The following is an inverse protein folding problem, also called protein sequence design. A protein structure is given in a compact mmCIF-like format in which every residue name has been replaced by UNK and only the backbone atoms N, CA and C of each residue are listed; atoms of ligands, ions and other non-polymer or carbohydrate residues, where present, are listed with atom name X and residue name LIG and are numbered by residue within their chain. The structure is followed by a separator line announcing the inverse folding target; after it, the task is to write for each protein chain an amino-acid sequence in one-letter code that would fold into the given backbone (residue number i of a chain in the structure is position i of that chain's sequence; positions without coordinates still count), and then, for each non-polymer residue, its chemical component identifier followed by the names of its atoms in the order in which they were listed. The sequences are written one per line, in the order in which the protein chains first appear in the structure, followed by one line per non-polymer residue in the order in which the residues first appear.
data_IF_954958109131
#
_entry.id   IF_954958109131
#
_cell.length_a   1.000
_cell.length_b   1.000
_cell.length_c   1.000
_cell.angle_alpha   90.00
_cell.angle_beta   90.00
_cell.angle_gamma   90.00
#
_symmetry.space_group_name_H-M   'P 1'
#
loop_
_entity.id
_entity.type
_entity.pdbx_description
1 polymer ?
#
# COMPACT_ATOMS: atom_id res chain seq x y z
N UNK A 1 -17.51 6.55 36.73
CA UNK A 1 -16.69 7.19 36.07
C UNK A 1 -16.86 7.05 34.40
N UNK A 2 -16.98 8.07 34.14
CA UNK A 2 -17.16 7.72 32.33
C UNK A 2 -16.52 6.99 31.92
N UNK A 3 -16.59 5.98 30.73
CA UNK A 3 -15.48 5.12 29.96
C UNK A 3 -14.66 5.59 28.92
N UNK A 4 -12.91 5.87 29.10
CA UNK A 4 -12.24 6.59 28.36
C UNK A 4 -12.21 5.90 27.16
N UNK A 5 -12.43 6.29 26.21
CA UNK A 5 -12.38 5.56 24.50
C UNK A 5 -10.66 5.50 24.69
N UNK A 6 -9.79 4.24 24.81
CA UNK A 6 -8.53 4.38 24.69
C UNK A 6 -8.51 3.63 23.36
N UNK A 7 -6.81 3.72 22.75
CA UNK A 7 -6.67 2.51 21.90
C UNK A 7 -5.10 2.61 22.80
N UNK A 8 -4.68 1.12 22.69
CA UNK A 8 -3.14 0.80 23.41
C UNK A 8 -2.22 0.74 21.93
N UNK A 9 -1.06 1.35 21.85
CA UNK A 9 -0.03 1.70 21.08
C UNK A 9 0.90 0.63 21.50
N UNK A 10 1.49 -0.26 20.43
CA UNK A 10 2.60 -1.24 20.52
C UNK A 10 3.74 -0.87 19.46
N UNK A 11 4.80 -0.95 20.25
CA UNK A 11 6.04 -0.94 19.28
C UNK A 11 6.71 -2.00 19.72
N UNK A 12 6.47 -3.29 18.46
CA UNK A 12 7.37 -4.04 18.88
C UNK A 12 8.92 -4.70 18.98
N UNK A 13 9.28 -3.56 18.43
CA UNK A 13 10.95 -3.22 18.32
C UNK A 13 11.49 -2.64 20.09
N UNK A 14 12.96 -3.10 19.82
CA UNK A 14 13.63 -2.99 21.51
C UNK A 14 14.42 -1.68 21.05
N UNK A 15 14.04 -0.37 20.42
CA UNK A 15 14.13 0.74 20.09
C UNK A 15 12.85 1.71 20.32
N UNK A 16 12.76 3.47 20.31
CA UNK A 16 12.18 3.66 20.58
C UNK A 16 11.78 4.94 19.17
N UNK A 17 10.22 4.01 18.67
CA UNK A 17 9.77 4.38 17.26
C UNK A 17 8.64 5.99 17.43
N UNK A 18 8.89 6.39 16.54
CA UNK A 18 7.54 7.06 16.04
C UNK A 18 7.26 6.86 14.29
N UNK A 19 6.14 7.33 13.55
CA UNK A 19 5.77 6.60 12.45
C UNK A 19 4.10 6.82 12.21
N UNK A 20 3.78 5.72 11.34
CA UNK A 20 2.40 5.78 11.32
C UNK A 20 1.67 4.60 11.70
N UNK A 21 0.47 4.93 12.48
CA UNK A 21 -0.28 3.44 12.88
C UNK A 21 -0.89 3.63 12.18
N UNK A 22 -1.72 1.75 11.59
CA UNK A 22 -3.05 1.92 10.42
C UNK A 22 -3.74 0.96 10.87
N UNK A 23 -4.76 0.28 11.29
CA UNK A 23 -5.57 -0.20 12.14
C UNK A 23 -7.21 -0.13 11.29
N UNK A 24 -8.03 -1.00 11.12
CA UNK A 24 -8.97 -1.35 10.54
C UNK A 24 -10.07 -0.68 11.56
N UNK A 25 -11.24 0.58 10.59
CA UNK A 25 -12.13 1.70 11.36
C UNK A 25 -13.21 0.95 12.21
N UNK A 26 -13.30 -0.07 11.59
CA UNK A 26 -15.16 -0.75 11.56
C UNK A 26 -15.05 -1.25 12.78
N UNK A 27 -14.24 -1.63 13.27
CA UNK A 27 -14.18 -2.05 14.78
C UNK A 27 -14.34 -1.00 15.69
N UNK A 28 -13.39 0.36 15.55
CA UNK A 28 -13.69 1.29 16.12
C UNK A 28 -14.79 2.03 16.31
N UNK A 29 -15.39 2.41 15.19
CA UNK A 29 -16.41 2.92 15.13
C UNK A 29 -17.64 2.30 15.60
N UNK A 30 -17.91 0.92 15.49
CA UNK A 30 -18.82 0.37 16.36
C UNK A 30 -18.69 0.03 18.03
N UNK A 31 -17.42 0.74 18.38
CA UNK A 31 -17.35 0.11 19.68
C UNK A 31 -17.34 1.39 20.26
N UNK A 32 -16.70 2.82 19.67
CA UNK A 32 -16.90 4.32 19.77
C UNK A 32 -18.05 5.40 19.64
N UNK A 33 -18.81 4.90 18.41
CA UNK A 33 -19.87 5.36 17.80
C UNK A 33 -19.25 6.71 17.17
N UNK A 34 -17.55 7.51 17.33
CA UNK A 34 -17.12 8.30 17.02
C UNK A 34 -17.32 8.54 14.95
N UNK A 35 -18.11 9.35 14.58
CA UNK A 35 -17.92 9.18 12.90
C UNK A 35 -16.43 9.97 12.55
N UNK A 36 -15.85 9.55 11.62
CA UNK A 36 -14.82 10.56 11.52
C UNK A 36 -14.56 11.73 11.23
N UNK A 37 -15.16 12.57 10.96
CA UNK A 37 -15.74 13.89 10.50
C UNK A 37 -15.62 14.38 12.03
N UNK A 38 -16.25 14.14 13.13
CA UNK A 38 -15.90 13.96 14.70
C UNK A 38 -14.65 13.87 15.29
N UNK A 39 -13.76 12.64 14.77
CA UNK A 39 -12.80 11.52 15.26
C UNK A 39 -11.31 12.75 15.69
N UNK A 40 -11.18 12.97 16.90
CA UNK A 40 -9.95 13.81 17.60
C UNK A 40 -9.19 12.60 18.54
N UNK A 41 -7.72 12.42 17.92
CA UNK A 41 -6.80 11.68 18.73
C UNK A 41 -5.95 12.52 19.59
N UNK A 42 -5.51 12.00 20.72
CA UNK A 42 -4.61 12.65 21.80
C UNK A 42 -3.71 11.75 22.15
N UNK A 43 -2.50 12.01 22.37
CA UNK A 43 -1.57 10.98 22.75
C UNK A 43 -1.47 11.89 24.50
N UNK A 44 -2.01 10.72 26.05
CA UNK A 44 -2.22 10.54 27.35
C UNK A 44 -0.50 10.48 27.43
N UNK A 45 0.41 10.39 26.99
CA UNK A 45 1.89 10.81 27.15
C UNK A 45 2.48 12.51 27.08
N UNK A 46 1.25 13.45 25.99
CA UNK A 46 1.48 14.24 25.94
C UNK A 46 0.65 15.29 26.84
N UNK A 47 1.28 16.04 27.76
CA UNK A 47 1.11 17.02 28.75
C UNK A 47 0.22 18.31 27.84
N UNK A 48 0.76 18.54 26.42
CA UNK A 48 -0.12 19.62 25.95
C UNK A 48 -0.89 19.29 25.39
N UNK A 49 -1.53 17.85 25.15
CA UNK A 49 -2.74 17.12 24.56
C UNK A 49 -3.04 17.89 22.76
N UNK A 50 -2.03 18.20 22.25
CA UNK A 50 -2.39 18.59 21.21
C UNK A 50 -3.04 17.62 20.39
N UNK A 51 -3.44 18.09 19.60
CA UNK A 51 -4.53 16.64 18.63
C UNK A 51 -3.54 16.15 17.82
N UNK A 52 -3.39 14.39 17.65
CA UNK A 52 -2.16 14.08 16.63
C UNK A 52 -3.08 13.92 15.18
N UNK A 53 -2.65 14.11 14.08
CA UNK A 53 -2.62 14.14 13.12
C UNK A 53 -3.31 12.32 12.38
N UNK A 54 -4.45 12.68 12.07
CA UNK A 54 -5.48 11.23 12.01
C UNK A 54 -6.67 11.21 10.88
N UNK A 55 -6.58 10.37 10.00
CA UNK A 55 -7.80 10.25 8.71
C UNK A 55 -8.08 8.86 8.79
N UNK A 56 -9.72 8.55 8.32
CA UNK A 56 -10.06 7.77 7.91
C UNK A 56 -9.71 7.50 6.74
N UNK A 57 -9.79 6.52 5.26
CA UNK A 57 -9.57 6.25 4.68
C UNK A 57 -10.67 5.15 3.83
N UNK A 58 -11.55 5.61 3.04
CA UNK A 58 -12.86 4.80 2.32
C UNK A 58 -11.98 3.76 1.48
N UNK A 59 -11.55 2.88 1.59
CA UNK A 59 -10.63 1.89 0.79
C UNK A 59 -11.38 1.11 -0.91
N UNK A 60 -12.67 0.85 -0.64
CA UNK A 60 -13.39 0.25 -1.15
C UNK A 60 -14.90 0.58 -1.39
N UNK A 61 -15.30 1.31 -1.70
CA UNK A 61 -17.05 1.99 -1.80
C UNK A 61 -18.27 0.78 -1.64
N UNK A 62 -17.58 -0.64 -1.92
CA UNK A 62 -18.45 -1.58 -1.75
C UNK A 62 -18.28 -2.63 -0.41
N UNK A 63 -17.59 -1.86 -0.02
CA UNK A 63 -17.00 -2.84 1.68
C UNK A 63 -16.30 -1.76 2.82
N UNK A 64 -16.72 -1.62 3.42
CA UNK A 64 -16.39 -0.45 4.57
C UNK A 64 -15.57 -1.65 5.67
N UNK A 65 -15.38 -2.59 5.35
CA UNK A 65 -14.58 -3.88 6.19
C UNK A 65 -13.12 -3.35 6.01
N UNK A 66 -12.93 -3.06 4.88
CA UNK A 66 -11.54 -2.01 4.29
C UNK A 66 -11.11 -0.84 4.74
N UNK A 67 -12.24 0.05 5.82
CA UNK A 67 -11.97 1.55 6.16
C UNK A 67 -11.14 1.54 6.80
N UNK A 68 -10.24 2.13 7.06
CA UNK A 68 -9.05 1.90 7.38
C UNK A 68 -8.80 3.91 8.32
N UNK A 69 -8.18 3.26 9.49
CA UNK A 69 -7.98 4.64 10.22
C UNK A 69 -6.30 4.99 10.69
N UNK A 70 -5.75 5.99 9.94
CA UNK A 70 -4.18 6.16 10.40
C UNK A 70 -4.30 7.18 10.36
N UNK A 71 -3.40 7.21 11.63
CA UNK A 71 -2.64 8.52 12.53
C UNK A 71 -0.94 8.58 12.86
N UNK A 72 -0.58 10.00 12.84
CA UNK A 72 1.16 9.90 12.79
C UNK A 72 1.65 10.10 14.74
N UNK A 73 2.40 9.42 14.69
CA UNK A 73 2.74 9.72 16.02
C UNK A 73 4.13 10.39 15.67
N UNK A 74 4.18 11.94 16.13
CA UNK A 74 5.49 12.56 16.15
C UNK A 74 6.51 12.73 17.22
N UNK A 75 5.83 11.97 18.22
CA UNK A 75 6.62 11.80 19.26
C UNK A 75 7.22 10.10 19.70
N UNK A 76 8.54 9.46 19.38
CA UNK A 76 9.05 8.08 19.77
C UNK A 76 8.10 7.84 20.95
N UNK A 77 7.62 6.33 20.82
CA UNK A 77 7.93 5.51 21.72
C UNK A 77 8.25 4.75 22.20
N UNK A 78 8.37 4.41 23.65
CA UNK A 78 9.34 3.12 24.23
C UNK A 78 9.06 2.13 23.23
N UNK A 79 10.16 0.90 23.54
CA UNK A 79 10.06 -0.14 22.97
C UNK A 79 8.55 -1.15 23.97
N UNK A 80 8.63 -1.92 23.70
CA UNK A 80 7.60 -3.13 24.22
C UNK A 80 7.83 -4.04 24.60
N UNK A 81 7.60 -5.33 24.92
CA UNK A 81 7.78 -6.20 24.89
C UNK A 81 7.71 -7.23 23.49
N UNK A 82 8.44 -7.99 23.43
CA UNK A 82 8.01 -8.48 21.62
C UNK A 82 6.86 -9.66 21.45
N UNK A 83 6.43 -10.17 22.69
CA UNK A 83 4.81 -10.66 22.65
C UNK A 83 3.75 -9.32 22.62
N UNK A 84 3.91 -8.27 22.34
CA UNK A 84 2.65 -7.15 22.87
C UNK A 84 1.89 -6.93 23.89
N UNK A 85 2.91 -8.03 25.28
CA UNK A 85 2.08 -8.09 26.43
C UNK A 85 2.19 -6.84 27.36
N UNK A 86 3.33 -5.88 26.87
CA UNK A 86 3.48 -4.50 27.46
C UNK A 86 2.80 -3.34 26.69
N UNK A 87 1.97 -2.25 26.76
CA UNK A 87 1.49 -1.25 26.03
C UNK A 87 2.57 -0.22 25.93
N UNK A 88 2.74 0.52 24.79
CA UNK A 88 3.88 1.16 24.65
C UNK A 88 3.27 2.98 24.56
N UNK A 89 2.06 2.97 24.80
CA UNK A 89 1.35 4.05 25.63
C UNK A 89 0.09 3.85 25.00
N UNK A 90 -1.04 5.18 25.24
CA UNK A 90 -2.70 4.96 24.94
C UNK A 90 -2.96 6.18 23.96
N UNK A 91 -3.20 5.85 23.06
CA UNK A 91 -4.20 7.57 22.13
C UNK A 91 -5.49 7.07 22.38
N UNK A 92 -6.33 8.46 22.97
CA UNK A 92 -7.36 8.76 23.35
C UNK A 92 -8.34 9.27 22.14
N UNK A 93 -9.43 8.94 21.94
CA UNK A 93 -10.11 8.95 20.96
C UNK A 93 -11.66 10.04 21.70
N UNK A 94 -11.58 11.00 21.16
CA UNK A 94 -12.50 12.15 21.58
C UNK A 94 -13.89 12.49 20.39
N UNK A 95 -14.17 12.89 20.77
CA UNK A 95 -15.51 13.83 19.47
C UNK A 95 -14.60 15.66 19.71
N UNK A 96 -14.82 16.00 18.80
CA UNK A 96 -14.07 17.12 18.73
C UNK A 96 -14.20 17.84 16.73
N UNK A 97 -13.46 18.72 16.40
CA UNK A 97 -13.15 19.16 15.65
C UNK A 97 -11.65 18.53 14.55
N UNK A 98 -11.75 17.82 13.92
CA UNK A 98 -10.81 17.59 13.13
C UNK A 98 -9.75 18.53 12.63
N UNK A 99 -8.41 18.39 12.96
CA UNK A 99 -7.15 19.11 12.27
C UNK A 99 -7.47 19.67 10.73
N UNK A 100 -7.70 21.01 10.92
CA UNK A 100 -7.64 21.31 9.27
C UNK A 100 -6.61 20.99 8.61
N UNK A 101 -7.12 21.05 7.34
CA UNK A 101 -5.78 20.51 6.18
C UNK A 101 -4.92 21.63 5.91
N UNK A 102 -3.46 21.52 5.88
CA UNK A 102 -2.82 22.41 5.69
C UNK A 102 -2.06 22.51 4.18
N UNK A 103 -1.62 23.69 3.80
CA UNK A 103 -0.71 23.77 2.11
C UNK A 103 0.39 23.14 2.59
N UNK A 104 0.35 22.07 1.43
CA UNK A 104 1.64 20.83 1.74
C UNK A 104 1.48 19.88 2.19
N UNK A 105 0.37 19.42 2.68
CA UNK A 105 -0.32 18.06 3.00
C UNK A 105 -0.41 17.51 1.82
N UNK A 106 -0.43 15.87 1.90
CA UNK A 106 -0.52 15.07 0.80
C UNK A 106 -2.09 15.33 0.23
N UNK A 107 -1.86 15.18 -1.31
CA UNK A 107 -3.05 15.57 -1.65
C UNK A 107 -2.98 14.67 -3.15
N UNK A 108 -3.77 14.13 -3.98
CA UNK A 108 -4.72 13.33 -4.55
C UNK A 108 -5.24 14.98 -6.37
N UNK A 109 -4.89 14.58 -7.31
CA UNK A 109 -5.37 15.44 -8.34
C UNK A 109 -6.01 14.47 -9.58
N UNK A 110 -7.05 14.38 -9.79
CA UNK A 110 -7.80 13.58 -11.03
C UNK A 110 -7.69 14.18 -12.07
N UNK A 111 -7.27 13.98 -12.95
CA UNK A 111 -6.80 14.21 -14.41
C UNK A 111 -7.59 14.09 -15.22
N UNK A 112 -8.39 14.48 -15.83
CA UNK A 112 -9.55 14.06 -16.83
C UNK A 112 -8.81 14.70 -18.19
N UNK A 113 -9.85 13.64 -19.12
CA UNK A 113 -9.78 14.08 -21.07
C UNK A 113 -11.02 14.72 -21.28
N UNK A 114 -10.34 15.42 -22.24
CA UNK A 114 -11.49 15.85 -23.10
C UNK A 114 -13.01 15.67 -23.23
N UNK A 115 -13.29 13.93 -23.51
CA UNK A 115 -14.67 13.38 -23.16
C UNK A 115 -14.96 13.02 -21.49
N UNK A 116 -14.24 13.71 -20.81
CA UNK A 116 -14.81 13.58 -19.10
C UNK A 116 -14.22 12.56 -18.58
N UNK A 117 -13.59 11.27 -19.00
CA UNK A 117 -13.41 10.74 -18.68
C UNK A 117 -12.07 10.27 -17.56
N UNK A 118 -11.75 9.68 -16.46
CA UNK A 118 -10.20 9.98 -15.61
C UNK A 118 -9.00 8.83 -16.68
N UNK A 119 -8.12 9.80 -16.79
CA UNK A 119 -7.19 9.60 -17.64
C UNK A 119 -5.88 9.06 -16.37
N UNK A 120 -5.37 9.92 -15.54
CA UNK A 120 -4.13 9.72 -14.65
C UNK A 120 -4.95 10.27 -13.15
N UNK A 121 -3.83 10.00 -12.17
CA UNK A 121 -3.54 10.62 -11.23
C UNK A 121 -2.76 11.08 -10.92
N UNK A 122 -2.41 12.04 -10.11
CA UNK A 122 -1.15 12.70 -10.08
C UNK A 122 -1.33 13.13 -8.18
N UNK A 123 -0.48 12.24 -7.40
CA UNK A 123 -0.29 12.21 -5.91
C UNK A 123 0.80 12.84 -5.68
N UNK A 124 0.94 13.56 -4.55
CA UNK A 124 2.30 14.77 -4.73
C UNK A 124 1.97 14.99 -2.60
N UNK A 125 3.02 14.75 -1.96
CA UNK A 125 3.50 15.79 -0.84
C UNK A 125 4.48 16.55 -0.89
N UNK A 126 5.15 16.98 0.17
CA UNK A 126 6.20 17.61 0.09
C UNK A 126 7.62 17.31 -0.49
N UNK A 127 7.52 16.17 -1.25
CA UNK A 127 8.85 15.53 -1.81
C UNK A 127 9.09 15.16 -2.73
N UNK A 128 7.63 13.93 -2.74
CA UNK A 128 7.60 13.57 -4.05
C UNK A 128 6.12 13.77 -4.76
N UNK A 129 6.16 13.72 -6.26
CA UNK A 129 5.02 14.05 -7.29
C UNK A 129 4.81 12.50 -7.91
N UNK A 130 3.75 12.24 -7.91
CA UNK A 130 4.07 11.13 -8.63
C UNK A 130 2.70 10.78 -9.93
N UNK A 131 3.02 11.01 -11.17
CA UNK A 131 2.42 10.93 -12.39
C UNK A 131 1.47 9.40 -12.06
N UNK A 132 0.41 9.09 -12.27
CA UNK A 132 -0.08 7.47 -12.35
C UNK A 132 -1.35 7.29 -13.73
N UNK A 133 -0.87 6.16 -14.84
CA UNK A 133 -1.71 6.45 -15.53
C UNK A 133 -2.80 5.46 -15.60
N UNK A 134 -4.06 5.91 -15.61
CA UNK A 134 -5.52 4.74 -15.60
C UNK A 134 -5.83 4.61 -16.88
N UNK A 135 -5.14 4.94 -18.10
CA UNK A 135 -5.48 4.47 -19.48
C UNK A 135 -4.21 4.11 -20.50
N UNK A 136 -4.33 3.13 -21.56
CA UNK A 136 -3.16 3.45 -22.44
C UNK A 136 -2.88 4.30 -23.21
N UNK A 137 -3.94 5.16 -23.56
CA UNK A 137 -3.34 6.07 -24.39
C UNK A 137 -4.11 7.49 -23.48
N UNK A 138 -3.53 7.92 -22.65
CA UNK A 138 -4.04 9.36 -22.21
C UNK A 138 -3.64 10.35 -22.90
N UNK A 139 -2.67 10.85 -23.71
CA UNK A 139 -2.90 11.79 -24.65
C UNK A 139 -3.57 11.27 -26.26
N UNK A 140 -4.35 10.49 -26.53
CA UNK A 140 -4.97 9.72 -27.61
C UNK A 140 -3.90 10.01 -28.74
N UNK A 141 -2.70 9.48 -28.53
CA UNK A 141 -1.81 10.00 -29.27
C UNK A 141 -1.21 8.67 -30.10
N UNK A 142 -1.71 7.59 -30.05
CA UNK A 142 -1.85 5.92 -30.36
C UNK A 142 -0.81 5.13 -29.18
N UNK A 143 -0.12 6.13 -29.25
CA UNK A 143 1.32 5.03 -27.92
C UNK A 143 0.47 4.67 -26.87
N UNK A 144 1.10 3.69 -26.41
CA UNK A 144 1.06 2.86 -25.43
C UNK A 144 1.62 3.50 -23.80
N UNK A 145 0.72 4.08 -22.89
CA UNK A 145 1.04 4.75 -21.71
C UNK A 145 1.18 3.99 -20.35
N UNK A 146 1.35 2.63 -20.55
CA UNK A 146 0.97 1.25 -19.65
C UNK A 146 0.69 1.70 -18.35
N UNK A 147 -1.23 2.06 -18.75
CA UNK A 147 -2.37 2.27 -17.29
C UNK A 147 -1.83 1.45 -16.26
N UNK A 148 -2.12 1.50 -15.07
CA UNK A 148 -1.50 1.14 -13.99
C UNK A 148 -0.25 0.92 -13.87
N UNK A 149 0.53 2.40 -14.09
CA UNK A 149 1.82 2.79 -13.79
C UNK A 149 2.09 3.77 -13.84
N UNK A 150 3.34 4.26 -12.93
CA UNK A 150 3.31 5.65 -12.51
C UNK A 150 4.68 6.28 -13.57
N UNK A 151 4.30 6.97 -14.99
CA UNK A 151 5.16 6.81 -15.71
C UNK A 151 6.06 8.48 -15.53
N UNK A 152 5.63 9.00 -14.51
CA UNK A 152 6.87 10.29 -13.86
C UNK A 152 6.60 10.26 -12.45
N UNK A 153 7.89 9.70 -11.68
CA UNK A 153 8.41 10.32 -10.67
C UNK A 153 9.53 11.70 -10.28
N UNK A 154 8.77 12.70 -9.49
CA UNK A 154 10.01 13.49 -9.42
C UNK A 154 9.88 13.58 -7.86
N UNK A 155 11.39 13.63 -6.96
CA UNK A 155 11.62 13.41 -6.18
C UNK A 155 12.14 15.02 -5.95
N UNK A 156 11.91 15.84 -4.73
CA UNK A 156 12.36 16.96 -4.91
C UNK A 156 12.56 17.95 -6.14
N UNK A 157 11.31 18.03 -6.61
CA UNK A 157 11.15 18.11 -8.41
C UNK A 157 12.19 17.89 -9.04
N UNK A 158 12.41 16.76 -8.64
CA UNK A 158 13.51 16.13 -10.34
C UNK A 158 12.96 14.56 -10.45
N UNK A 159 12.92 14.49 -11.42
CA UNK A 159 12.68 13.34 -12.12
C UNK A 159 13.51 11.89 -11.68
N UNK A 160 13.00 11.23 -11.49
CA UNK A 160 13.63 9.95 -10.60
C UNK A 160 14.10 8.78 -12.31
N UNK A 161 12.57 8.64 -13.16
CA UNK A 161 12.66 7.39 -13.97
C UNK A 161 13.61 7.73 -15.39
N UNK A 162 13.75 9.02 -15.49
CA UNK A 162 15.00 9.32 -16.39
C UNK A 162 15.78 10.26 -15.39
N UNK A 163 16.72 10.46 -14.85
CA UNK A 163 17.27 11.40 -13.60
C UNK A 163 18.50 11.80 -14.42
N UNK A 164 19.50 11.74 -15.22
CA UNK A 164 20.40 11.70 -15.88
C UNK A 164 20.12 13.18 -16.72
N UNK A 165 19.07 13.02 -18.01
CA UNK A 165 18.71 14.32 -18.50
C UNK A 165 17.86 15.38 -17.63
N UNK A 166 17.04 14.81 -16.60
CA UNK A 166 16.80 15.98 -15.67
C UNK A 166 17.75 16.83 -14.97
N UNK A 167 18.77 16.00 -14.28
CA UNK A 167 20.15 16.69 -13.88
C UNK A 167 20.53 17.59 -14.94
N UNK A 168 20.44 17.73 -16.11
CA UNK A 168 21.30 18.37 -17.00
C UNK A 168 19.66 19.74 -17.61
N UNK A 169 18.70 19.77 -17.21
CA UNK A 169 17.73 20.44 -17.37
C UNK A 169 17.01 20.09 -18.41
N UNK A 170 16.95 19.04 -18.74
CA UNK A 170 16.72 18.20 -20.22
C UNK A 170 15.16 17.33 -20.40
N UNK A 171 14.57 17.32 -19.15
CA UNK A 171 13.54 16.85 -18.74
C UNK A 171 12.27 17.60 -19.35
N UNK A 172 11.53 16.47 -20.38
CA UNK A 172 10.50 16.93 -21.32
C UNK A 172 9.36 16.44 -20.64
N UNK A 173 9.00 16.21 -19.58
CA UNK A 173 7.68 15.96 -19.13
C UNK A 173 7.90 14.00 -18.86
N UNK A 174 6.69 13.74 -18.62
CA UNK A 174 6.19 12.08 -19.35
C UNK A 174 6.83 11.78 -20.20
N UNK A 175 6.72 10.26 -20.20
CA UNK A 175 7.30 9.87 -21.67
C UNK A 175 6.56 8.49 -21.49
N UNK A 176 5.88 7.66 -22.07
CA UNK A 176 5.40 6.14 -22.62
C UNK A 176 5.93 4.97 -22.30
N UNK A 177 6.99 5.24 -22.71
CA UNK A 177 8.61 4.54 -22.21
C UNK A 177 8.93 4.10 -20.59
N UNK A 178 9.06 5.15 -19.95
CA UNK A 178 9.16 5.67 -18.96
C UNK A 178 8.14 4.97 -17.31
N UNK A 179 8.30 4.20 -17.12
CA UNK A 179 7.28 3.36 -16.44
C UNK A 179 7.86 2.59 -14.93
N UNK A 180 7.11 3.07 -13.37
CA UNK A 180 7.63 1.97 -12.55
C UNK A 180 6.14 1.94 -11.70
N UNK A 181 6.38 0.34 -10.86
CA UNK A 181 5.57 0.31 -10.25
C UNK A 181 4.26 -0.37 -11.15
N UNK A 182 4.82 -0.74 -12.32
CA UNK A 182 3.71 -1.60 -13.46
C UNK A 182 3.77 -3.14 -12.72
N UNK A 183 2.26 -3.22 -12.43
CA UNK A 183 2.09 -4.99 -12.53
C UNK A 183 1.85 -5.37 -13.87
N UNK A 184 2.88 -6.12 -14.52
CA UNK A 184 2.50 -6.42 -15.56
C UNK A 184 2.33 -7.82 -15.88
N UNK A 185 1.83 -9.13 -15.21
CA UNK A 185 0.79 -9.64 -15.08
C UNK A 185 0.83 -10.22 -13.55
N UNK A 186 -0.31 -10.82 -13.55
CA UNK A 186 -0.97 -11.98 -12.33
C UNK A 186 -0.39 -13.27 -12.24
N UNK A 187 -0.26 -13.69 -11.78
CA UNK A 187 -0.10 -15.63 -11.54
C UNK A 187 -1.50 -16.32 -10.70
N UNK A 188 -2.24 -16.89 -11.58
CA UNK A 188 -3.41 -17.46 -10.65
C UNK A 188 -3.27 -18.38 -10.68
N UNK A 189 -3.47 -19.57 -9.43
CA UNK A 189 -3.70 -20.93 -9.10
C UNK A 189 -4.33 -21.49 -10.26
N UNK A 190 -3.75 -22.28 -10.97
CA UNK A 190 -4.87 -23.27 -12.39
C UNK A 190 -5.76 -24.45 -11.69
N UNK A 191 -6.51 -25.01 -13.37
CA UNK A 191 -7.43 -26.24 -12.65
C UNK A 191 -6.71 -27.05 -12.25
N UNK A 192 -7.11 -27.79 -11.23
CA UNK A 192 -6.18 -29.32 -10.88
C UNK A 192 -6.04 -30.39 -12.44
N UNK A 193 -6.89 -30.30 -13.11
CA UNK A 193 -7.04 -30.93 -14.25
C UNK A 193 -6.93 -30.31 -15.76
N UNK A 194 -6.25 -30.39 -16.72
CA UNK A 194 -5.02 -30.83 -16.60
C UNK A 194 -3.69 -29.69 -16.33
N UNK A 195 -2.95 -30.20 -14.76
CA UNK A 195 -1.86 -30.03 -14.08
C UNK A 195 -1.08 -28.57 -14.83
N UNK A 196 -1.98 -27.77 -15.01
CA UNK A 196 -1.08 -26.37 -15.01
C UNK A 196 -1.31 -25.51 -13.26
N UNK A 197 0.13 -25.58 -12.53
CA UNK A 197 -0.36 -25.44 -11.29
C UNK A 197 -0.58 -23.67 -10.87
N UNK A 198 -0.16 -23.00 -11.94
CA UNK A 198 -0.68 -21.39 -12.35
C UNK A 198 -1.08 -21.37 -14.27
N UNK A 199 -1.88 -20.24 -14.16
CA UNK A 199 -1.84 -19.47 -15.44
C UNK A 199 -1.70 -18.19 -15.09
N UNK A 200 -1.16 -17.35 -15.86
CA UNK A 200 -1.22 -15.89 -15.95
C UNK A 200 -1.92 -14.97 -16.58
N UNK A 201 -2.39 -14.12 -16.09
CA UNK A 201 -3.61 -12.88 -16.70
C UNK A 201 -2.11 -11.31 -16.61
N UNK A 202 -2.27 -11.54 -17.80
CA UNK A 202 -1.50 -10.25 -18.41
C UNK A 202 -1.90 -8.78 -18.02
N UNK A 203 -1.89 -7.75 -17.60
CA UNK A 203 -2.27 -6.32 -16.92
C UNK A 203 -1.56 -5.33 -17.83
N UNK A 204 -0.91 -5.05 -18.55
CA UNK A 204 0.31 -4.08 -18.82
C UNK A 204 -0.37 -3.19 -19.86
N UNK A 205 -1.54 -3.51 -20.67
CA UNK A 205 -2.28 -2.97 -21.66
C UNK A 205 -3.66 -2.56 -21.38
N UNK A 206 -3.93 -2.89 -19.93
CA UNK A 206 -5.60 -2.97 -19.56
C UNK A 206 -6.04 -1.53 -18.83
N UNK A 207 -7.01 -0.92 -19.15
CA UNK A 207 -7.66 0.22 -18.20
C UNK A 207 -7.10 -0.34 -17.04
N UNK A 208 -7.56 0.65 -15.82
CA UNK A 208 -7.92 0.59 -14.65
C UNK A 208 -8.44 1.93 -14.09
N UNK A 209 -9.67 1.60 -13.38
CA UNK A 209 -10.73 2.28 -13.07
C UNK A 209 -10.20 2.94 -12.11
N UNK A 210 -10.37 4.18 -11.27
CA UNK A 210 -10.49 4.72 -10.33
C UNK A 210 -11.66 4.59 -9.28
N UNK A 211 -11.04 3.89 -8.15
CA UNK A 211 -12.46 3.47 -7.37
C UNK A 211 -12.61 4.66 -6.11
N UNK A 212 -11.67 4.59 -5.53
CA UNK A 212 -11.67 5.75 -4.43
C UNK A 212 -10.85 6.67 -4.33
N UNK A 213 -10.45 7.83 -3.93
CA UNK A 213 -9.53 8.48 -3.17
C UNK A 213 -9.92 9.17 -2.08
N UNK A 214 -8.34 9.23 -1.18
CA UNK A 214 -8.37 9.79 -0.29
C UNK A 214 -7.45 11.16 0.18
N UNK A 215 -7.99 12.31 0.84
CA UNK A 215 -6.59 13.37 0.26
C UNK A 215 -6.84 13.82 2.19
N UNK A 216 -5.94 13.90 3.08
CA UNK A 216 -5.52 14.38 4.71
C UNK A 216 -3.83 14.31 5.11
N UNK A 217 -4.54 14.81 6.50
CA UNK A 217 -3.24 15.45 6.48
C UNK A 217 -2.10 14.61 7.00
N UNK A 218 -2.48 13.15 6.98
CA UNK A 218 -1.50 12.30 6.94
C UNK A 218 -0.88 11.53 5.85
N UNK A 219 -1.62 11.48 4.71
CA UNK A 219 -1.75 10.82 3.14
C UNK A 219 -2.83 11.20 2.66
N UNK A 220 -2.53 11.37 1.59
CA UNK A 220 -2.97 10.74 0.37
C UNK A 220 -3.11 9.37 -0.45
N UNK A 221 -4.22 8.79 -0.41
CA UNK A 221 -4.29 8.16 -1.20
C UNK A 221 -5.17 7.29 -2.19
N UNK A 222 -5.17 6.08 -3.37
CA UNK A 222 -6.60 6.39 -4.34
C UNK A 222 -6.44 4.71 -4.33
N UNK A 223 -7.47 4.21 -4.31
CA UNK A 223 -7.54 2.80 -4.92
C UNK A 223 -7.93 2.76 -6.16
N UNK A 224 -7.08 2.13 -7.00
CA UNK A 224 -7.60 1.85 -8.40
C UNK A 224 -8.23 0.14 -8.63
N UNK A 225 -9.30 -0.39 -10.04
CA UNK A 225 -9.49 -1.42 -10.08
C UNK A 225 -9.40 -1.56 -11.78
N UNK A 226 -8.42 -3.00 -11.80
CA UNK A 226 -7.95 -3.52 -13.28
C UNK A 226 -9.58 -3.70 -14.04
N UNK A 227 -9.08 -3.76 -15.49
CA UNK A 227 -10.60 -4.63 -16.16
C UNK A 227 -10.35 -6.18 -15.49
N UNK A 228 -12.02 -6.29 -15.59
CA UNK A 228 -12.32 -7.82 -15.04
C UNK A 228 -11.72 -8.46 -15.97
N UNK A 229 -11.33 -9.95 -15.28
CA UNK A 229 -10.50 -11.30 -16.04
C UNK A 229 -11.32 -12.19 -15.17
N UNK A 230 -11.49 -13.27 -16.01
CA UNK A 230 -12.16 -14.52 -15.68
C UNK A 230 -11.33 -15.62 -15.02
N UNK A 231 -11.79 -16.15 -13.70
CA UNK A 231 -10.74 -16.88 -13.04
C UNK A 231 -11.72 -18.62 -13.17
N UNK A 232 -11.35 -18.89 -13.53
CA UNK A 232 -11.36 -21.15 -13.53
C UNK A 232 -10.56 -21.98 -12.06
N UNK A 233 -11.17 -21.92 -11.38
CA UNK A 233 -10.41 -22.78 -10.32
C UNK A 233 -10.72 -23.08 -8.98
N UNK A 234 -10.06 -23.61 -8.24
CA UNK A 234 -10.35 -24.40 -7.10
C UNK A 234 -10.55 -22.79 -6.01
N UNK A 235 -12.02 -22.23 -5.17
CA UNK A 235 -12.14 -21.72 -4.54
C UNK A 235 -11.27 -21.80 -3.25
N UNK A 236 -10.12 -20.83 -3.05
CA UNK A 236 -9.15 -21.31 -1.68
C UNK A 236 -9.94 -21.61 -0.33
N UNK A 237 -11.40 -21.10 -0.30
CA UNK A 237 -12.22 -21.62 1.07
C UNK A 237 -12.50 -23.12 0.84
N UNK A 238 -12.93 -23.16 -0.36
CA UNK A 238 -14.12 -24.56 0.01
C UNK A 238 -13.76 -25.63 -0.64
N UNK A 239 -12.14 -25.22 -1.67
CA UNK A 239 -11.71 -25.75 -3.11
C UNK A 239 -12.40 -26.87 -3.80
N UNK A 240 -13.75 -26.25 -4.27
CA UNK A 240 -14.35 -26.64 -5.33
C UNK A 240 -14.09 -25.27 -6.30
N UNK A 241 -13.90 -26.29 -7.71
CA UNK A 241 -13.97 -25.10 -8.85
C UNK A 241 -15.01 -23.95 -8.83
N UNK A 242 -14.58 -22.66 -9.33
CA UNK A 242 -15.14 -21.59 -9.39
C UNK A 242 -15.35 -21.32 -10.88
N UNK A 243 -16.34 -20.51 -10.84
CA UNK A 243 -15.94 -19.06 -12.10
C UNK A 243 -16.40 -18.20 -11.27
N UNK A 244 -15.34 -17.36 -11.47
CA UNK A 244 -15.11 -16.30 -10.93
C UNK A 244 -15.17 -14.80 -12.06
N UNK A 245 -15.84 -13.83 -11.55
CA UNK A 245 -15.36 -12.47 -12.23
C UNK A 245 -14.43 -11.99 -11.19
N UNK A 246 -13.23 -11.83 -11.89
CA UNK A 246 -11.97 -11.13 -10.62
C UNK A 246 -11.66 -9.43 -11.53
N UNK A 247 -11.17 -8.73 -10.30
CA UNK A 247 -10.41 -7.45 -10.44
C UNK A 247 -9.39 -7.51 -9.85
N UNK A 248 -8.06 -7.25 -10.01
CA UNK A 248 -6.58 -7.06 -8.92
C UNK A 248 -7.75 -5.56 -8.78
N UNK A 249 -7.79 -5.21 -7.49
CA UNK A 249 -7.65 -4.08 -6.32
C UNK A 249 -6.19 -3.69 -6.39
N UNK A 250 -5.88 -1.81 -6.00
CA UNK A 250 -4.63 -1.55 -5.76
C UNK A 250 -4.75 -0.41 -5.04
N UNK A 251 -4.22 -0.70 -3.79
CA UNK A 251 -4.54 1.01 -3.05
C UNK A 251 -3.05 1.42 -2.86
N UNK A 252 -3.07 2.83 -3.16
CA UNK A 252 -1.57 3.65 -2.97
C UNK A 252 -1.47 4.36 -2.71
N UNK A 253 -0.65 4.62 -1.07
CA UNK A 253 -0.67 5.61 -0.56
C UNK A 253 0.65 6.27 -0.14
N UNK A 254 0.63 7.39 -0.42
CA UNK A 254 1.63 8.33 -0.39
C UNK A 254 1.96 9.31 1.19
N UNK A 255 2.37 9.25 2.14
CA UNK A 255 2.21 9.88 3.86
C UNK A 255 3.23 11.03 3.35
N UNK A 256 2.47 11.71 4.09
CA UNK A 256 3.04 13.22 4.30
C UNK A 256 5.22 13.39 4.58
N UNK A 257 5.81 13.85 3.47
CA UNK A 257 6.86 13.84 3.75
C UNK A 257 7.69 13.21 3.25
N UNK A 258 7.22 11.91 2.76
CA UNK A 258 7.80 10.69 2.53
C UNK A 258 8.47 10.53 0.85
N UNK A 259 9.57 9.72 0.99
CA UNK A 259 9.90 9.78 -0.51
C UNK A 259 9.92 8.67 -0.95
N UNK A 260 8.73 7.65 -0.58
CA UNK A 260 7.71 6.60 -0.56
C UNK A 260 6.99 6.51 -0.96
N UNK A 261 6.50 5.53 -1.74
CA UNK A 261 4.93 4.88 -2.00
C UNK A 261 4.37 3.96 -1.25
N UNK A 262 3.65 3.46 -0.36
CA UNK A 262 3.07 2.16 -0.07
C UNK A 262 2.03 1.34 -0.65
N UNK A 263 2.08 0.48 -1.28
CA UNK A 263 1.13 -0.19 -1.85
C UNK A 263 0.67 -1.65 -2.00
N UNK A 264 -1.16 -1.19 -1.54
CA UNK A 264 -1.72 -2.93 -1.10
C UNK A 264 -2.65 -3.69 -2.01
N UNK A 265 -2.31 -4.66 -2.74
CA UNK A 265 -3.21 -5.26 -3.87
C UNK A 265 -3.44 -6.43 -3.16
N UNK A 266 -4.86 -6.42 -3.85
CA UNK A 266 -5.43 -8.24 -3.85
C UNK A 266 -6.68 -8.19 -4.94
N UNK A 267 -6.68 -9.67 -5.30
CA UNK A 267 -8.00 -10.15 -6.02
C UNK A 267 -8.87 -10.47 -5.47
N UNK A 268 -10.20 -9.51 -6.04
CA UNK A 268 -11.19 -9.72 -5.59
C UNK A 268 -12.13 -10.46 -7.00
N UNK A 269 -12.91 -11.29 -6.54
CA UNK A 269 -13.85 -12.34 -7.34
C UNK A 269 -15.42 -11.82 -6.85
N UNK A 270 -16.22 -12.40 -7.61
CA UNK A 270 -17.80 -12.11 -7.81
C UNK A 270 -18.39 -13.47 -8.66
N UNK A 271 -19.22 -14.03 -8.45
CA UNK A 271 -19.83 -15.39 -9.40
C UNK A 271 -20.08 -14.64 -10.16
N UNK A 272 -19.75 -15.41 -11.20
CA UNK A 272 -20.30 -14.99 -12.82
C UNK A 272 -21.68 -14.93 -12.88
N UNK A 273 -22.20 -16.32 -12.71
CA UNK A 273 -24.08 -16.31 -12.80
C UNK A 273 -24.11 -16.60 -10.94
N UNK A 274 -25.74 -16.76 -11.33
CA UNK A 274 -26.34 -17.41 -9.54
C UNK A 274 -26.02 -19.11 -9.66
N UNK A 275 -25.70 -19.42 -10.86
CA UNK A 275 -25.69 -20.93 -11.18
C UNK A 275 -23.87 -21.16 -10.14
N UNK A 276 -23.16 -20.29 -10.32
CA UNK A 276 -21.82 -20.29 -9.92
C UNK A 276 -21.75 -19.57 -8.18
N UNK A 277 -23.11 -19.56 -7.67
CA UNK A 277 -22.78 -19.57 -6.29
C UNK A 277 -22.48 -20.96 -5.80
N UNK A 278 -22.41 -21.15 -4.30
CA UNK A 278 -22.07 -22.35 -3.73
C UNK A 278 -23.19 -21.56 -2.39
N UNK A 279 -23.75 -22.63 -1.74
CA UNK A 279 -24.87 -21.89 -0.74
C UNK A 279 -23.83 -22.07 0.26
N UNK A 280 -24.25 -20.87 1.09
CA UNK A 280 -23.77 -20.40 2.42
C UNK A 280 -22.32 -20.20 2.27
N UNK A 281 -21.91 -19.70 1.14
CA UNK A 281 -20.65 -19.03 0.77
C UNK A 281 -20.64 -17.22 0.41
N UNK A 282 -19.77 -16.78 1.06
CA UNK A 282 -19.37 -15.22 1.06
C UNK A 282 -19.30 -14.89 -0.48
N UNK A 283 -20.31 -14.08 -1.15
CA UNK A 283 -20.48 -13.38 -2.12
C UNK A 283 -19.23 -13.09 -3.00
N UNK A 284 -18.28 -12.27 -1.91
CA UNK A 284 -17.09 -12.07 -2.26
C UNK A 284 -16.32 -12.85 -1.84
N UNK A 285 -15.30 -13.26 -2.93
CA UNK A 285 -14.39 -14.10 -2.80
C UNK A 285 -12.73 -13.60 -2.89
N UNK A 286 -11.67 -13.83 -1.83
CA UNK A 286 -10.32 -13.11 -2.19
C UNK A 286 -9.60 -14.24 -2.53
N UNK A 287 -8.89 -14.44 -3.75
CA UNK A 287 -7.75 -15.18 -4.94
C UNK A 287 -6.37 -14.85 -4.09
N UNK A 288 -5.58 -15.77 -4.20
CA UNK A 288 -4.11 -16.19 -4.02
C UNK A 288 -3.90 -15.68 -5.37
N UNK A 289 -2.53 -14.86 -5.12
CA UNK A 289 -2.14 -14.85 -6.61
C UNK A 289 -0.44 -13.85 -6.29
N UNK A 290 0.47 -14.08 -7.62
CA UNK A 290 1.71 -14.23 -7.51
C UNK A 290 1.53 -12.84 -8.25
N UNK A 291 2.78 -11.78 -8.03
CA UNK A 291 3.12 -10.60 -8.28
C UNK A 291 3.78 -10.62 -9.69
N UNK A 292 3.60 -10.10 -11.10
CA UNK A 292 4.94 -9.87 -11.85
C UNK A 292 4.93 -8.08 -11.72
N UNK A 293 6.09 -7.91 -11.30
CA UNK A 293 6.51 -6.22 -11.89
C UNK A 293 7.56 -6.54 -12.79
N UNK A 294 7.29 -5.08 -13.57
CA UNK A 294 7.93 -4.07 -14.45
C UNK A 294 8.42 -3.36 -14.43
N UNK A 295 9.45 -2.82 -14.55
CA UNK A 295 9.62 -1.15 -14.55
C UNK A 295 10.65 -0.92 -15.34
N UNK A 296 10.68 0.52 -16.15
CA UNK A 296 11.93 1.01 -17.35
C UNK A 296 12.15 2.57 -16.35
N UNK A 297 13.38 2.17 -15.87
CA UNK A 297 14.01 3.73 -15.16
C UNK A 297 14.98 3.64 -15.66
N UNK A 298 16.10 4.80 -15.90
CA UNK A 298 17.52 4.74 -16.55
C UNK A 298 18.23 4.97 -15.14
N UNK A 299 18.70 4.13 -14.84
CA UNK A 299 19.73 4.31 -13.79
C UNK A 299 20.97 4.28 -14.05
N UNK A 300 21.32 4.13 -14.95
CA UNK A 300 22.82 4.10 -15.90
C UNK A 300 23.94 3.27 -15.34
N UNK A 301 24.60 3.27 -15.09
CA UNK A 301 25.45 2.35 -14.08
C UNK A 301 25.15 1.55 -13.07
N UNK A 302 24.74 0.58 -12.92
CA UNK A 302 24.27 -0.12 -11.80
C UNK A 302 25.34 -0.34 -10.90
N UNK A 303 25.33 -0.37 -9.43
CA UNK A 303 26.35 -1.55 -8.69
C UNK A 303 24.95 -3.23 -9.00
N UNK A 304 25.73 -4.27 -8.34
CA UNK A 304 25.10 -5.77 -8.05
C UNK A 304 23.79 -5.42 -7.19
N UNK A 305 22.72 -5.74 -7.61
CA UNK A 305 21.68 -6.05 -6.95
C UNK A 305 22.16 -6.50 -5.61
N UNK A 306 21.79 -5.65 -4.50
CA UNK A 306 21.89 -6.24 -2.93
C UNK A 306 20.71 -6.96 -2.67
N UNK A 307 20.41 -7.93 -2.86
CA UNK A 307 19.08 -8.90 -1.67
C UNK A 307 20.07 -9.17 -0.24
N UNK A 308 19.78 -8.89 0.67
CA UNK A 308 20.71 -8.91 1.49
C UNK A 308 20.41 -10.39 1.86
N UNK A 309 21.02 -11.33 1.90
CA UNK A 309 20.06 -12.60 2.21
C UNK A 309 20.63 -12.80 3.83
N UNK A 310 19.48 -13.14 4.42
CA UNK A 310 18.99 -14.32 4.38
C UNK A 310 17.30 -13.75 3.84
N UNK A 311 16.91 -12.75 3.94
CA UNK A 311 15.42 -12.29 3.82
C UNK A 311 15.07 -11.89 2.17
N UNK A 312 14.53 -12.89 1.54
CA UNK A 312 13.82 -12.68 0.62
C UNK A 312 13.04 -11.36 0.22
N UNK A 313 12.32 -10.79 0.94
CA UNK A 313 11.74 -9.64 0.96
C UNK A 313 11.55 -8.48 0.56
N UNK A 314 13.00 -7.73 0.44
CA UNK A 314 12.98 -6.64 -0.25
C UNK A 314 14.30 -6.67 -1.11
N UNK A 315 14.61 -5.76 -1.87
CA UNK A 315 16.05 -4.96 -2.60
C UNK A 315 16.12 -4.05 -3.28
N UNK A 316 17.70 -3.65 -3.34
CA UNK A 316 17.77 -1.95 -3.74
C UNK A 316 18.86 -2.60 -5.07
N UNK A 317 18.41 -1.60 -5.87
CA UNK A 317 19.00 -1.16 -6.88
C UNK A 317 19.56 0.01 -7.18
N UNK A 318 20.87 0.64 -7.00
CA UNK A 318 21.36 2.07 -7.00
C UNK A 318 22.44 2.23 -8.27
N UNK A 319 22.66 3.33 -8.40
CA UNK A 319 23.67 3.95 -9.30
C UNK A 319 24.80 4.38 -8.79
N UNK A 320 25.39 4.06 -9.79
CA UNK A 320 27.40 4.27 -9.61
C UNK A 320 27.80 5.85 -9.48
N UNK A 321 26.80 6.52 -10.64
CA UNK A 321 27.09 7.63 -11.22
C UNK A 321 26.16 9.17 -11.17
N UNK A 322 26.45 10.16 -10.94
CA UNK A 322 25.24 11.08 -10.02
C UNK A 322 24.46 11.45 -11.47
N UNK A 323 23.33 11.40 -11.09
CA UNK A 323 22.65 11.98 -10.04
C UNK A 323 22.34 11.08 -8.74
N UNK A 324 23.04 9.80 -8.70
CA UNK A 324 22.58 8.80 -7.42
C UNK A 324 21.28 8.02 -7.44
N UNK A 325 20.63 8.35 -8.92
CA UNK A 325 19.28 7.39 -9.03
C UNK A 325 19.21 6.22 -7.69
N UNK A 326 18.27 5.53 -7.33
CA UNK A 326 18.01 4.55 -6.78
C UNK A 326 16.81 4.22 -6.43
N UNK A 327 16.21 3.03 -6.46
CA UNK A 327 14.64 2.58 -6.37
C UNK A 327 15.08 0.80 -5.62
N UNK A 328 14.22 1.11 -3.92
CA UNK A 328 14.01 0.09 -3.62
C UNK A 328 12.39 -0.80 -3.17
N UNK A 329 12.33 -1.93 -3.31
CA UNK A 329 11.32 -2.65 -2.91
C UNK A 329 11.46 -3.58 -1.57
N UNK A 330 10.28 -3.36 -0.81
CA UNK A 330 10.47 -3.67 0.30
C UNK A 330 8.57 -4.48 0.40
N UNK A 331 8.56 -5.63 0.58
CA UNK A 331 7.18 -6.89 0.64
C UNK A 331 6.72 -7.36 1.92
N UNK A 332 5.75 -7.93 1.90
CA UNK A 332 5.50 -9.04 2.87
C UNK A 332 5.23 -10.17 2.39
N UNK A 333 5.44 -10.18 0.95
CA UNK A 333 5.71 -12.03 -0.08
C UNK A 333 6.86 -12.00 -0.53
N UNK A 334 7.81 -13.07 -0.10
CA UNK A 334 8.76 -13.25 -0.58
C UNK A 334 8.89 -13.33 -2.48
N UNK A 335 10.01 -12.61 -2.54
CA UNK A 335 10.93 -12.11 -3.83
C UNK A 335 11.26 -13.38 -4.37
N UNK A 336 10.46 -14.09 -5.66
CA UNK A 336 11.11 -15.41 -6.17
C UNK A 336 12.04 -15.28 -7.51
N UNK A 337 11.47 -13.70 -7.98
CA UNK A 337 13.00 -13.67 -8.87
C UNK A 337 13.23 -12.41 -9.25
N UNK A 338 14.55 -11.75 -9.44
CA UNK A 338 14.27 -10.05 -9.60
C UNK A 338 15.62 -10.67 -10.62
N UNK A 339 15.83 -10.16 -11.84
CA UNK A 339 15.97 -9.95 -12.91
C UNK A 339 16.81 -8.22 -13.70
N UNK A 340 17.81 -7.82 -13.34
CA UNK A 340 18.20 -6.98 -14.10
C UNK A 340 19.76 -6.98 -14.47
N UNK A 341 20.21 -6.69 -15.71
CA UNK A 341 18.95 -6.28 -16.54
C UNK A 341 17.99 -7.25 -17.36
N UNK A 342 17.02 -6.45 -17.62
CA UNK A 342 15.80 -7.61 -18.10
C UNK A 342 16.22 -7.49 -19.56
N UNK A 343 16.07 -8.33 -20.26
CA UNK A 343 15.66 -8.47 -21.39
C UNK A 343 17.77 -8.10 -22.29
N UNK A 344 18.41 -7.97 -21.55
CA UNK A 344 19.83 -6.85 -21.89
C UNK A 344 19.59 -5.45 -21.65
N UNK A 345 18.41 -4.83 -21.19
CA UNK A 345 18.39 -3.32 -21.17
C UNK A 345 18.42 -3.07 -19.59
N UNK A 346 20.09 -2.01 -19.71
CA UNK A 346 19.95 -1.69 -18.19
C UNK A 346 19.13 -0.91 -17.58
N UNK A 347 18.46 -0.35 -18.27
CA UNK A 347 17.14 0.47 -17.55
C UNK A 347 15.91 -0.28 -17.16
N UNK A 348 16.30 -1.58 -17.70
CA UNK A 348 14.95 -2.99 -17.59
C UNK A 348 14.95 -3.64 -16.29
N UNK A 349 13.97 -3.43 -15.58
CA UNK A 349 14.22 -4.91 -14.25
C UNK A 349 13.18 -5.28 -14.15
N UNK A 350 12.63 -6.67 -13.78
CA UNK A 350 11.52 -7.18 -13.63
C UNK A 350 11.70 -8.20 -12.31
N UNK A 351 10.27 -8.38 -11.46
CA UNK A 351 10.54 -9.17 -10.37
C UNK A 351 9.16 -9.56 -9.87
N UNK A 352 9.78 -10.68 -9.83
CA UNK A 352 8.33 -11.71 -9.29
C UNK A 352 8.36 -11.90 -7.85
N UNK A 353 6.70 -11.77 -7.40
CA UNK A 353 6.51 -12.38 -5.95
C UNK A 353 5.78 -13.78 -5.58
N UNK A 354 6.06 -14.44 -5.05
CA UNK A 354 5.61 -15.68 -4.62
C UNK A 354 4.06 -15.15 -4.07
N UNK A 355 3.18 -16.14 -4.41
CA UNK A 355 1.89 -16.27 -4.42
C UNK A 355 1.27 -15.85 -2.72
N UNK A 356 0.70 -14.68 -3.00
CA UNK A 356 -0.55 -14.54 -1.01
C UNK A 356 -2.04 -13.85 -1.65
N UNK A 357 -2.89 -13.83 -0.47
CA UNK A 357 -3.91 -13.42 -0.52
C UNK A 357 -3.85 -11.98 -0.63
N UNK A 358 -2.56 -11.36 -0.12
CA UNK A 358 -2.51 -10.30 -0.09
C UNK A 358 -0.75 -9.62 0.23
N UNK A 359 -1.05 -8.53 -0.80
CA UNK A 359 0.43 -8.17 -0.87
C UNK A 359 0.49 -6.57 -0.23
N UNK A 360 1.81 -6.16 0.14
CA UNK A 360 1.45 -4.61 0.54
C UNK A 360 3.55 -4.80 0.37
N UNK A 361 3.34 -3.34 -0.38
CA UNK A 361 4.71 -3.31 -1.24
C UNK A 361 5.08 -1.88 -0.28
N UNK A 362 6.60 -1.45 -0.71
CA UNK A 362 6.89 -0.17 -0.63
C UNK A 362 7.82 -0.19 -1.44
N UNK A 363 8.03 0.81 -2.42
CA UNK A 363 8.37 2.07 -3.48
C UNK A 363 9.31 2.87 -2.87
N UNK A 364 10.41 2.33 -2.56
CA UNK A 364 11.55 3.42 -1.84
C UNK A 364 12.24 4.28 -3.43
N UNK A 365 12.62 6.19 -3.23
CA UNK A 365 13.01 6.49 -3.92
C UNK A 365 14.11 7.41 -3.65
N UNK A 366 15.50 7.14 -4.00
CA UNK A 366 16.43 7.95 -3.95
C UNK A 366 17.06 8.71 -5.02
N UNK A 367 17.88 9.64 -4.53
CA UNK A 367 18.47 10.85 -5.31
C UNK A 367 19.62 11.51 -4.95
N UNK A 368 20.67 11.93 -5.34
CA UNK A 368 22.14 12.76 -5.12
C UNK A 368 22.42 12.15 -3.66
N UNK A 369 22.67 10.72 -3.49
CA UNK A 369 22.95 9.67 -2.52
C UNK A 369 23.74 8.51 -2.73
N UNK A 370 24.89 8.30 -2.59
CA UNK A 370 25.66 7.16 -2.88
C UNK A 370 25.72 5.82 -2.68
N UNK A 371 25.63 6.48 -1.25
CA UNK A 371 25.47 5.29 -0.41
C UNK A 371 24.22 4.53 0.75
N UNK A 372 24.31 3.41 1.51
CA UNK A 372 23.88 3.12 2.49
C UNK A 372 22.00 2.75 2.49
N UNK A 373 21.88 2.95 0.92
CA UNK A 373 20.24 3.00 0.37
C UNK A 373 19.94 1.28 0.60
N UNK A 374 20.25 0.15 0.43
CA UNK A 374 20.11 -0.64 1.04
C UNK A 374 20.23 -1.05 2.49
N UNK A 375 20.35 0.00 2.99
CA UNK A 375 20.22 -0.49 4.16
C UNK A 375 19.25 0.49 4.74
N UNK A 376 18.51 1.57 4.08
CA UNK A 376 17.61 2.10 4.12
C UNK A 376 16.13 1.59 3.91
N UNK A 377 16.74 0.69 2.92
CA UNK A 377 15.51 -0.14 2.24
C UNK A 377 15.17 -1.29 3.50
N UNK A 378 16.05 -2.28 3.80
CA UNK A 378 16.21 -2.81 4.79
C UNK A 378 15.35 -2.26 5.78
N UNK A 379 15.87 -1.18 6.46
CA UNK A 379 14.80 -0.60 7.61
C UNK A 379 13.70 -0.47 7.79
N UNK A 380 12.87 -0.10 6.28
CA UNK A 380 11.65 0.26 6.31
C UNK A 380 11.24 -0.76 6.16
N UNK A 381 11.23 -2.38 5.10
CA UNK A 381 10.90 -3.63 5.48
C UNK A 381 10.82 -4.03 6.57
N UNK A 382 11.66 -3.83 7.79
CA UNK A 382 11.34 -4.04 9.01
C UNK A 382 10.30 -3.36 9.82
N UNK A 383 10.62 -1.83 9.50
CA UNK A 383 9.64 -1.01 10.57
C UNK A 383 7.92 -0.63 9.88
N UNK A 384 8.22 -0.86 8.74
CA UNK A 384 6.76 -0.83 7.85
C UNK A 384 5.84 -1.97 7.62
N UNK A 385 6.74 -3.25 7.34
CA UNK A 385 5.73 -4.47 6.76
C UNK A 385 5.89 -5.88 7.80
N UNK A 386 7.27 -5.87 8.46
CA UNK A 386 7.80 -6.82 9.09
C UNK A 386 7.01 -6.24 10.42
N UNK A 387 7.41 -5.56 11.20
CA UNK A 387 7.22 -5.37 12.81
C UNK A 387 6.43 -3.84 12.69
N UNK A 388 5.63 -3.48 11.73
CA UNK A 388 4.79 -2.00 12.38
C UNK A 388 4.65 -1.64 13.77
N UNK A 389 4.50 -0.55 13.68
CA UNK A 389 3.63 0.37 14.82
C UNK A 389 2.30 -0.40 15.10
N UNK A 390 1.21 -0.81 15.98
CA UNK A 390 0.46 -1.57 16.05
C UNK A 390 -0.65 -0.67 17.58
N UNK A 391 -1.71 -0.39 17.09
CA UNK A 391 -2.69 -0.32 17.66
C UNK A 391 -3.65 -1.12 18.00
N UNK A 392 -4.65 -1.10 18.82
CA UNK A 392 -5.73 -2.06 19.39
C UNK A 392 -6.78 -1.18 20.33
N UNK A 393 -8.20 -1.65 20.35
CA UNK A 393 -9.22 -1.15 21.24
C UNK A 393 -8.52 -1.93 21.74
N UNK A 394 -8.53 -0.71 23.44
CA UNK A 394 -7.94 -1.09 24.98
C UNK A 394 -9.59 -1.53 25.69
N UNK A 395 -9.18 -2.36 26.20
CA UNK A 395 -10.60 -3.26 27.46
C UNK A 395 -10.11 -3.47 28.05
N UNK A 396 -10.63 -3.08 29.17
CA UNK A 396 -10.19 -3.28 30.52
C UNK A 396 -10.35 -4.44 31.34
N UNK A 397 -9.62 -5.17 31.39
CA UNK A 397 -9.44 -6.69 31.38
C UNK A 397 -10.08 -7.30 32.97
N UNK A 398 -11.37 -6.57 33.52
CA UNK A 398 -11.69 -6.84 34.81
C UNK A 398 -13.09 -6.82 34.32
N UNK A 399 -13.54 -6.39 32.98
CA UNK A 399 -14.83 -6.86 32.45
C UNK A 399 -14.80 -7.93 31.97
N UNK A 400 -13.92 -8.90 31.43
CA UNK A 400 -14.06 -10.08 30.48
C UNK A 400 -13.71 -11.13 31.86
N UNK A 401 -13.92 -10.98 33.01
CA UNK A 401 -13.72 -11.48 34.61
C UNK A 401 -15.01 -11.83 34.92
N UNK A 402 -15.71 -10.76 34.84
CA UNK A 402 -17.03 -10.27 35.38
C UNK A 402 -18.14 -11.05 34.55
N UNK A 403 -17.86 -10.91 32.86
CA UNK A 403 -19.29 -11.56 32.27
C UNK A 403 -18.78 -13.08 32.52
N UNK A 404 -17.48 -13.14 32.54
CA UNK A 404 -17.34 -14.96 32.66
C UNK A 404 -18.41 -15.55 34.21
N UNK A 405 -17.75 -14.66 34.94
CA UNK A 405 -18.44 -14.84 36.45
C UNK A 405 -19.99 -14.94 36.93
N UNK A 406 -20.32 -13.86 35.84
CA UNK A 406 -22.04 -13.64 35.42
C UNK A 406 -22.22 -14.60 35.14
N UNK A 407 -21.81 -15.72 34.13
CA UNK A 407 -22.20 -16.57 33.58
C UNK A 407 -22.16 -18.19 34.13
N UNK A 408 -21.19 -17.85 35.65
CA UNK A 408 -20.51 -19.09 36.08
C UNK A 408 -21.96 -19.01 37.33
N UNK A 409 -22.49 -17.82 37.88
CA UNK A 409 -22.84 -17.53 38.95
C UNK A 409 -24.68 -17.67 38.90
N UNK A 410 -25.31 -17.77 37.50
CA UNK A 410 -26.42 -18.88 37.51
C UNK A 410 -26.02 -19.83 36.61
N UNK A 411 -25.96 -20.82 37.52
CA UNK A 411 -26.45 -22.65 37.38
C UNK A 411 -27.13 -22.56 38.94
#
# INVERSE_FOLDING_TARGET
MASINLLAVFNPSNYWRSGFITLPWQPIYQQFQIPPEELVLSDLRDLSHAPIKAQVDHVDPESLERDTLIFSLSKPIPPGSEDDMFVSGFIKLDRGKPMPQNSGEPFVEVVYGADGRERGVRLSNSRLIVWFNLIPAPEDNERNWFSGSATSIQLDHQEILDPFPAARGEWLGQDPEKRCMQVAALQLPGVSDPKLPYYQVHLYNHSYSLVSQSSGCVRASITIASEPFNYMGADPVTGHNRHLICKLYRVISLYAGADYLIEELFVKGKPKAEEDRIIDSPEVVYLNFGLHYFAHMNMGHTQDIQQVFPVPDWFALGSTEPPYPAYGLTTNLHIESLVHPYEGNPSNFSCQLLPGKFAKCLHLFMRNQPNEFDTRVGHFWYEMIYSPLRAEIYQDTELKYQIQNQVFATV
#
